data_IF_603107921125
#
_entry.id   IF_603107921125
#
_cell.length_a   1.000
_cell.length_b   1.000
_cell.length_c   1.000
_cell.angle_alpha   90.00
_cell.angle_beta   90.00
_cell.angle_gamma   90.00
#
_symmetry.space_group_name_H-M   'P 1'
#
loop_
_entity.id
_entity.type
_entity.pdbx_description
1 polymer ?
#
# COMPACT_ATOMS: atom_id res chain seq x y z
N UNK A 1 -9.93 15.96 -9.29
CA UNK A 1 -9.28 15.11 -10.30
C UNK A 1 -7.53 15.44 -10.05
N UNK A 2 -7.05 16.36 -9.48
CA UNK A 2 -5.57 16.03 -9.45
C UNK A 2 -5.07 15.33 -8.15
N UNK A 3 -5.72 15.58 -7.23
CA UNK A 3 -5.55 14.70 -5.83
C UNK A 3 -5.76 13.16 -6.19
N UNK A 4 -6.73 12.85 -7.12
CA UNK A 4 -7.35 11.36 -7.61
C UNK A 4 -5.40 10.53 -8.65
N UNK A 5 -5.19 11.49 -9.12
CA UNK A 5 -3.83 10.99 -9.88
C UNK A 5 -3.01 11.11 -9.38
N UNK A 6 -2.36 11.82 -8.03
CA UNK A 6 -1.04 11.73 -7.28
C UNK A 6 -1.67 10.49 -6.45
N UNK A 7 -2.61 10.31 -5.87
CA UNK A 7 -3.33 9.08 -4.82
C UNK A 7 -2.87 7.49 -5.94
N UNK A 8 -3.38 7.27 -7.44
CA UNK A 8 -2.96 6.52 -8.50
C UNK A 8 -1.30 6.12 -8.40
N UNK A 9 -0.77 7.35 -9.10
CA UNK A 9 0.66 7.20 -8.95
C UNK A 9 1.46 6.83 -7.54
N UNK A 10 1.12 7.19 -6.61
CA UNK A 10 1.79 6.67 -5.27
C UNK A 10 1.53 6.09 -4.64
N UNK A 11 0.08 5.26 -4.98
CA UNK A 11 -0.25 3.79 -4.87
C UNK A 11 0.65 2.99 -5.65
N UNK A 12 0.76 3.47 -7.06
CA UNK A 12 2.17 2.43 -7.89
C UNK A 12 3.22 2.34 -7.81
N UNK A 13 3.78 3.42 -7.44
CA UNK A 13 4.64 3.73 -6.84
C UNK A 13 5.23 3.30 -5.48
N UNK A 14 4.65 3.02 -4.27
CA UNK A 14 4.85 2.35 -3.09
C UNK A 14 3.94 0.32 -3.42
N UNK A 15 3.00 0.51 -4.55
CA UNK A 15 2.94 -0.80 -4.64
C UNK A 15 4.13 -1.87 -5.51
N UNK A 16 4.86 -0.33 -6.60
CA UNK A 16 6.26 -1.19 -7.27
C UNK A 16 7.44 -1.03 -5.76
N UNK A 17 7.61 -0.50 -5.12
CA UNK A 17 8.64 -0.25 -3.98
C UNK A 17 8.08 -1.84 -2.91
N UNK A 18 7.54 -1.57 -2.93
CA UNK A 18 6.85 -2.90 -1.85
C UNK A 18 6.78 -4.28 -2.19
N UNK A 19 6.84 -4.16 -3.83
CA UNK A 19 6.94 -5.64 -4.48
C UNK A 19 8.54 -5.48 -4.53
N UNK A 20 9.41 -4.86 -4.61
CA UNK A 20 10.90 -4.90 -4.77
C UNK A 20 11.95 -4.78 -3.65
N UNK A 21 10.87 -5.11 -2.10
CA UNK A 21 11.49 -5.25 -0.95
C UNK A 21 12.70 -5.67 -0.77
N UNK A 22 13.89 -5.96 -0.95
CA UNK A 22 15.23 -6.02 -0.36
C UNK A 22 16.29 -4.90 -0.85
N UNK A 23 16.68 -3.95 0.41
CA UNK A 23 17.23 -3.12 1.11
C UNK A 23 17.43 -1.63 1.12
N UNK A 24 18.32 -1.39 2.08
CA UNK A 24 18.24 0.59 2.99
C UNK A 24 18.61 1.54 1.18
N UNK A 25 17.70 2.94 1.90
CA UNK A 25 17.63 3.34 3.07
C UNK A 25 17.64 5.06 2.28
N UNK A 26 18.23 5.41 1.74
CA UNK A 26 19.12 6.66 1.41
C UNK A 26 17.72 7.08 0.42
N UNK A 27 17.70 6.17 -0.61
CA UNK A 27 17.41 5.95 -1.88
C UNK A 27 15.58 6.29 -2.34
N UNK A 28 15.05 6.46 -1.38
CA UNK A 28 13.34 6.08 -1.60
C UNK A 28 12.83 7.80 -1.45
N UNK A 29 13.43 8.75 -1.00
CA UNK A 29 12.63 10.47 -1.45
C UNK A 29 13.59 10.67 -3.30
N UNK A 30 14.76 10.02 -3.32
CA UNK A 30 15.57 10.38 -4.54
C UNK A 30 14.61 9.32 -5.50
N UNK A 31 14.04 8.63 -5.04
CA UNK A 31 13.51 7.62 -5.76
C UNK A 31 12.35 7.90 -6.34
N UNK A 32 11.58 8.77 -5.29
CA UNK A 32 10.35 9.54 -5.80
C UNK A 32 10.45 10.67 -6.87
N UNK A 33 11.17 11.22 -6.47
CA UNK A 33 11.37 12.59 -7.35
C UNK A 33 11.88 12.52 -8.69
N UNK A 34 13.01 11.17 -8.86
CA UNK A 34 13.26 10.72 -10.21
C UNK A 34 12.18 9.71 -10.56
N UNK A 35 11.71 9.32 -9.78
CA UNK A 35 10.29 8.40 -10.69
C UNK A 35 9.73 9.34 -11.72
N UNK A 36 8.97 10.38 -11.54
CA UNK A 36 8.39 11.32 -12.36
C UNK A 36 9.23 12.13 -13.35
N UNK A 37 10.42 12.26 -13.11
CA UNK A 37 11.32 12.61 -14.46
C UNK A 37 12.00 11.74 -15.12
N UNK A 38 12.18 10.41 -14.91
CA UNK A 38 12.99 9.25 -15.44
C UNK A 38 11.49 8.22 -16.12
N UNK A 39 10.30 7.90 -15.53
CA UNK A 39 9.39 7.31 -16.30
C UNK A 39 8.84 8.04 -17.61
N UNK A 40 9.00 9.77 -17.43
CA UNK A 40 9.33 10.32 -18.72
C UNK A 40 10.35 10.37 -19.80
N UNK A 41 11.26 9.66 -19.51
CA UNK A 41 12.48 9.68 -20.22
C UNK A 41 12.84 8.55 -21.11
N UNK A 42 12.30 7.57 -20.51
CA UNK A 42 13.00 5.99 -20.95
C UNK A 42 11.62 5.44 -21.67
N UNK A 43 11.60 4.44 -23.05
CA UNK A 43 10.90 4.05 -23.86
C UNK A 43 10.61 2.56 -22.93
N UNK A 44 11.07 2.32 -22.17
CA UNK A 44 10.97 0.91 -21.38
C UNK A 44 10.45 0.65 -20.17
N UNK A 45 10.12 1.43 -19.23
CA UNK A 45 9.01 1.64 -18.02
C UNK A 45 7.88 2.04 -18.22
N UNK A 46 6.79 2.18 -19.16
CA UNK A 46 6.08 2.54 -19.72
C UNK A 46 5.10 1.13 -19.70
N UNK A 47 5.75 -0.07 -20.23
CA UNK A 47 5.19 -1.32 -20.05
C UNK A 47 5.35 -1.63 -18.58
N UNK A 48 6.06 -1.99 -17.92
CA UNK A 48 5.52 -1.51 -16.36
C UNK A 48 4.79 -1.70 -15.61
N UNK A 49 4.53 0.10 -15.85
CA UNK A 49 3.23 1.08 -15.40
C UNK A 49 1.77 0.54 -16.06
N UNK A 50 1.76 0.19 -17.77
CA UNK A 50 0.68 -0.41 -18.44
C UNK A 50 0.44 -1.69 -18.14
N UNK A 51 1.14 -2.25 -17.29
CA UNK A 51 0.60 -3.77 -17.02
C UNK A 51 0.07 -3.16 -15.89
N UNK A 52 0.91 -2.74 -14.39
CA UNK A 52 0.04 -2.54 -12.79
C UNK A 52 -1.69 -1.66 -13.40
N UNK A 53 -0.88 -1.30 -14.42
CA UNK A 53 -2.93 0.08 -15.01
C UNK A 53 -4.19 -1.08 -15.14
N UNK A 54 -3.50 -1.73 -15.98
CA UNK A 54 -4.60 -3.14 -17.09
C UNK A 54 -4.78 -4.17 -16.02
N UNK A 55 -4.23 -4.23 -14.37
CA UNK A 55 -4.53 -4.82 -13.45
C UNK A 55 -4.72 -4.59 -12.70
N UNK A 56 -5.13 -3.03 -12.42
CA UNK A 56 -5.74 -2.05 -11.65
C UNK A 56 -7.69 -1.72 -12.20
N UNK A 57 -7.52 -2.17 -13.77
CA UNK A 57 -8.90 -1.72 -14.00
C UNK A 57 -9.43 -3.17 -14.85
N UNK A 58 -8.93 -3.98 -14.29
CA UNK A 58 -9.82 -5.60 -13.79
C UNK A 58 -11.29 -5.69 -13.07
N UNK A 59 -12.15 -5.91 -12.95
CA UNK A 59 -13.11 -6.18 -12.40
C UNK A 59 -13.10 -7.16 -11.52
N UNK A 60 -12.05 -8.54 -11.97
CA UNK A 60 -11.73 -9.69 -11.10
C UNK A 60 -10.35 -9.52 -10.80
N UNK A 61 -9.69 -9.61 -10.07
CA UNK A 61 -8.42 -10.00 -10.15
C UNK A 61 -8.21 -11.35 -8.87
N UNK A 62 -7.48 -12.23 -9.25
CA UNK A 62 -7.30 -13.07 -8.59
C UNK A 62 -5.21 -13.16 -8.06
N UNK A 63 -5.00 -12.99 -7.05
CA UNK A 63 -2.90 -12.90 -6.93
C UNK A 63 -2.99 -14.08 -6.27
N UNK A 64 -1.97 -14.64 -6.77
CA UNK A 64 -1.41 -15.83 -5.41
C UNK A 64 -0.35 -14.95 -5.03
N UNK A 65 -0.22 -15.49 -3.13
CA UNK A 65 1.09 -14.16 -2.73
C UNK A 65 1.73 -15.18 -2.13
N UNK A 66 1.90 -16.52 -2.47
CA UNK A 66 3.23 -17.53 -1.80
C UNK A 66 4.40 -16.44 -1.71
N UNK A 67 5.33 -16.13 -2.92
CA UNK A 67 5.88 -15.61 -3.12
C UNK A 67 6.22 -13.89 -2.50
N UNK A 68 5.08 -13.47 -2.71
CA UNK A 68 5.31 -11.83 -2.46
C UNK A 68 4.31 -11.79 -1.23
N UNK A 69 4.19 -12.64 -0.04
CA UNK A 69 3.25 -11.98 1.27
C UNK A 69 3.44 -11.09 2.40
N UNK A 70 4.60 -10.47 1.67
CA UNK A 70 5.02 -8.99 2.60
C UNK A 70 4.51 -7.60 1.74
N UNK A 71 3.43 -8.38 0.58
CA UNK A 71 2.69 -7.08 -0.32
C UNK A 71 1.68 -7.03 -0.06
N UNK A 72 1.08 -8.26 0.81
CA UNK A 72 -0.52 -8.25 1.45
C UNK A 72 -1.26 -6.81 1.74
N UNK A 73 -0.50 -6.46 2.81
CA UNK A 73 -0.78 -5.40 2.88
C UNK A 73 -0.95 -4.46 2.18
N UNK A 74 -0.30 -3.48 1.00
CA UNK A 74 -0.51 -3.00 -0.11
C UNK A 74 -1.49 -3.14 -1.21
N UNK A 75 -1.45 -4.50 -1.41
CA UNK A 75 -2.34 -5.04 -2.10
C UNK A 75 -3.70 -5.07 -1.73
N UNK A 76 -4.24 -4.91 -0.55
CA UNK A 76 -5.56 -5.08 0.35
C UNK A 76 -5.63 -3.61 -0.10
N UNK A 77 -5.03 -2.55 0.00
CA UNK A 77 -4.93 -1.06 0.02
C UNK A 77 -5.57 -0.77 -1.47
N UNK A 78 -4.67 -0.92 -2.05
CA UNK A 78 -4.98 -0.79 -3.51
C UNK A 78 -6.10 -1.42 -4.48
N UNK A 79 -6.77 -2.86 -3.58
CA UNK A 79 -8.20 -3.19 -4.01
C UNK A 79 -9.06 -2.11 -3.23
N UNK A 80 -8.75 -1.63 -2.38
CA UNK A 80 -9.79 -0.57 -1.76
C UNK A 80 -10.11 0.15 -2.58
N UNK A 81 -8.95 0.70 -3.49
CA UNK A 81 -9.25 2.03 -4.37
C UNK A 81 -9.79 1.69 -6.01
N UNK A 82 -9.56 0.19 -6.13
CA UNK A 82 -9.66 -0.27 -7.38
C UNK A 82 -11.54 -0.31 -7.74
N UNK A 83 -11.29 -0.33 -8.93
CA UNK A 83 -12.99 -0.93 -9.48
C UNK A 83 -13.71 -1.71 -9.27
N UNK A 84 -12.77 -3.40 -9.00
CA UNK A 84 -12.84 -4.27 -9.18
C UNK A 84 -12.92 -4.83 -7.61
N UNK A 85 -13.25 -6.31 -7.73
CA UNK A 85 -12.76 -7.44 -6.94
C UNK A 85 -11.11 -7.77 -6.67
N UNK A 86 -10.65 -8.04 -5.57
CA UNK A 86 -9.26 -8.40 -5.38
C UNK A 86 -9.34 -9.92 -4.81
N UNK A 87 -9.00 -10.93 -4.90
CA UNK A 87 -8.54 -11.80 -3.84
C UNK A 87 -7.23 -12.07 -4.02
N UNK A 88 -6.70 -12.01 -2.61
CA UNK A 88 -5.18 -12.61 -2.37
C UNK A 88 -5.33 -14.22 -2.37
N UNK A 89 -4.77 -15.17 -2.67
CA UNK A 89 -4.80 -16.83 -1.86
C UNK A 89 -3.18 -16.78 -1.95
N UNK A 90 -3.22 -17.92 -0.74
CA UNK A 90 -2.01 -18.54 -0.67
C UNK A 90 -1.02 -18.27 0.00
N UNK A 91 -1.81 -17.10 0.95
CA UNK A 91 -0.58 -16.10 1.52
C UNK A 91 -0.86 -16.62 3.69
N UNK A 92 -0.73 -18.16 3.69
CA UNK A 92 -0.80 -18.56 5.00
C UNK A 92 0.24 -17.83 5.97
N UNK A 93 1.25 -17.70 5.47
CA UNK A 93 2.78 -17.82 5.95
C UNK A 93 2.48 -16.09 6.03
N UNK A 94 1.95 -15.08 5.82
CA UNK A 94 1.64 -13.99 6.36
C UNK A 94 1.21 -13.17 7.73
N UNK A 95 0.75 -14.35 8.31
CA UNK A 95 -0.04 -14.46 9.51
C UNK A 95 1.15 -14.71 11.26
N UNK A 96 2.36 -15.36 10.06
CA UNK A 96 3.52 -15.52 11.32
C UNK A 96 4.39 -14.52 11.05
N UNK A 97 4.43 -13.29 10.45
CA UNK A 97 5.11 -12.16 10.24
C UNK A 97 5.50 -11.55 11.47
N UNK A 98 5.74 -10.32 11.45
CA UNK A 98 5.82 -9.16 12.83
C UNK A 98 4.64 -9.33 13.20
N UNK A 99 3.38 -9.15 12.51
CA UNK A 99 2.44 -9.02 13.12
C UNK A 99 1.60 -10.37 12.21
N UNK A 100 0.14 -10.58 12.85
CA UNK A 100 -0.86 -11.51 11.63
C UNK A 100 -1.18 -10.38 10.35
N UNK A 101 -0.77 -10.35 9.41
CA UNK A 101 -0.77 -9.28 8.74
C UNK A 101 -1.87 -9.43 8.02
N UNK A 102 -2.92 -10.34 8.01
CA UNK A 102 -4.08 -10.85 7.21
C UNK A 102 -4.92 -9.98 8.14
N UNK A 103 -5.06 -10.17 9.47
CA UNK A 103 -5.96 -10.07 10.01
C UNK A 103 -5.56 -8.22 10.54
N UNK A 104 -4.19 -7.67 10.61
CA UNK A 104 -4.24 -6.65 10.71
C UNK A 104 -4.81 -6.22 9.95
N UNK A 105 -4.35 -5.53 8.65
CA UNK A 105 -4.82 -5.27 7.50
C UNK A 105 -6.58 -4.94 7.07
N UNK A 106 -6.94 -6.29 7.53
CA UNK A 106 -8.00 -6.08 7.47
C UNK A 106 -8.80 -5.31 8.25
N UNK A 107 -8.43 -5.64 9.35
CA UNK A 107 -9.21 -4.87 10.60
C UNK A 107 -9.07 -3.72 10.74
N UNK A 108 -8.05 -3.02 10.46
CA UNK A 108 -7.65 -1.72 10.20
C UNK A 108 -8.57 -1.07 9.08
N UNK A 109 -8.25 -1.42 7.84
CA UNK A 109 -9.04 -1.24 6.86
C UNK A 109 -10.86 -1.13 7.04
N UNK A 110 -10.95 -1.95 7.81
CA UNK A 110 -12.66 -2.30 7.85
C UNK A 110 -13.02 -0.91 9.12
N UNK A 111 -11.80 -0.48 10.18
CA UNK A 111 -12.13 0.62 10.16
C UNK A 111 -12.41 1.91 9.48
N UNK A 112 -11.82 1.82 8.22
CA UNK A 112 -11.88 2.98 7.23
C UNK A 112 -12.97 2.46 6.32
N UNK A 113 -14.15 1.75 6.89
CA UNK A 113 -15.25 1.30 5.71
C UNK A 113 -14.58 0.19 4.68
N UNK A 114 -13.86 -0.02 4.51
CA UNK A 114 -13.13 -1.19 3.10
C UNK A 114 -13.78 -2.21 3.90
N UNK A 115 -14.26 -2.37 2.17
CA UNK A 115 -15.17 -3.98 1.65
C UNK A 115 -14.46 -4.78 1.47
N UNK A 116 -13.49 -5.29 2.87
CA UNK A 116 -12.60 -6.41 2.82
C UNK A 116 -13.27 -7.86 4.25
N UNK A 117 -12.92 -8.45 3.70
CA UNK A 117 -12.98 -9.92 4.08
C UNK A 117 -11.99 -10.76 4.09
N UNK A 118 -11.49 -11.20 5.70
CA UNK A 118 -10.23 -12.02 5.25
C UNK A 118 -11.03 -13.47 5.29
N UNK A 119 -9.34 -14.05 5.27
CA UNK A 119 -9.64 -15.54 4.62
C UNK A 119 -8.26 -16.42 5.54
N UNK A 120 -8.56 -17.37 5.98
CA UNK A 120 -7.89 -18.35 6.42
C UNK A 120 -5.99 -18.15 6.03
N UNK A 121 -5.87 -18.02 4.52
CA UNK A 121 -4.81 -18.04 3.74
C UNK A 121 -4.61 -16.67 3.20
N UNK A 122 -5.15 -15.49 3.16
CA UNK A 122 -5.31 -14.50 2.30
C UNK A 122 -6.79 -13.59 3.13
N UNK A 123 -7.23 -12.97 1.62
CA UNK A 123 -8.29 -11.94 1.70
C UNK A 123 -9.06 -11.42 0.68
N UNK A 124 -9.87 -11.19 0.65
CA UNK A 124 -10.88 -10.59 -0.20
C UNK A 124 -10.99 -8.95 -0.30
N UNK A 125 -11.22 -7.73 -1.12
CA UNK A 125 -11.13 -7.02 -0.74
C UNK A 125 -11.70 -6.40 -2.36
N UNK A 126 -12.64 -5.64 -2.00
CA UNK A 126 -13.67 -4.18 -3.04
C UNK A 126 -12.87 -3.15 -3.07
N UNK A 127 -13.52 -2.57 -4.19
CA UNK A 127 -13.45 -1.35 -4.23
C UNK A 127 -14.41 -0.35 -3.10
N UNK A 128 -14.11 0.57 -2.52
CA UNK A 128 -15.19 0.93 -1.64
C UNK A 128 -14.06 2.88 -1.24
N UNK A 129 -15.10 3.87 -0.73
CA UNK A 129 -14.43 4.73 -0.10
C UNK A 129 -14.39 5.15 1.17
N UNK A 130 -13.03 5.05 0.95
CA UNK A 130 -12.46 4.79 2.57
C UNK A 130 -12.67 6.06 3.37
N UNK A 131 -13.05 6.01 4.52
CA UNK A 131 -13.08 7.06 5.67
C UNK A 131 -11.97 7.22 6.82
N UNK A 132 -11.50 8.67 7.27
CA UNK A 132 -11.00 8.34 8.58
C UNK A 132 -10.71 7.68 9.59
N UNK A 133 -9.84 6.72 9.98
CA UNK A 133 -10.31 6.34 11.50
C UNK A 133 -9.33 6.43 12.20
N UNK A 134 -9.12 5.77 13.48
CA UNK A 134 -8.04 5.63 14.35
C UNK A 134 -7.15 4.35 14.35
N UNK A 135 -6.45 4.07 13.62
CA UNK A 135 -6.06 2.80 13.37
C UNK A 135 -4.69 2.17 14.04
N UNK A 136 -4.15 1.14 14.00
CA UNK A 136 -2.99 0.79 14.91
C UNK A 136 -1.91 -0.41 13.69
N UNK A 137 -0.92 -0.10 13.80
CA UNK A 137 0.34 -0.74 12.61
C UNK A 137 0.38 -1.61 13.75
N UNK A 138 0.08 -2.22 14.54
CA UNK A 138 0.41 -3.50 14.80
C UNK A 138 1.89 -3.83 15.37
N UNK A 139 2.36 -2.78 15.38
CA UNK A 139 3.83 -2.51 15.23
C UNK A 139 5.15 -3.20 13.98
N UNK A 140 4.17 -3.14 12.99
CA UNK A 140 4.52 -4.29 11.85
C UNK A 140 4.60 -3.03 10.86
N UNK A 141 5.79 -2.51 10.09
CA UNK A 141 6.04 -1.68 9.34
C UNK A 141 5.25 -1.84 7.65
N UNK A 142 5.31 -3.32 7.64
CA UNK A 142 4.61 -2.92 6.42
C UNK A 142 3.00 -2.73 6.47
N UNK A 143 2.50 -3.10 7.53
CA UNK A 143 1.37 -2.49 7.97
C UNK A 143 1.04 -0.71 7.80
N UNK A 144 2.13 -0.58 8.69
CA UNK A 144 2.10 0.96 9.22
C UNK A 144 2.60 1.76 8.02
N UNK A 145 2.84 1.10 7.00
CA UNK A 145 3.03 2.15 5.57
C UNK A 145 1.63 1.92 4.43
N UNK A 146 1.22 0.87 4.56
CA UNK A 146 0.11 0.37 3.98
C UNK A 146 -0.91 1.51 4.54
N UNK A 147 -1.30 1.41 6.04
CA UNK A 147 -2.26 2.40 6.18
C UNK A 147 -1.93 4.01 6.25
N UNK A 148 -0.44 4.34 6.17
CA UNK A 148 -0.29 5.53 5.59
C UNK A 148 -0.39 5.70 4.10
N UNK A 149 -0.58 5.03 3.50
CA UNK A 149 -1.05 5.24 1.82
C UNK A 149 -2.97 5.16 1.82
N UNK A 150 -3.19 4.52 2.82
CA UNK A 150 -4.62 4.07 2.55
C UNK A 150 -5.38 5.82 2.92
N UNK A 151 -4.50 6.65 3.89
CA UNK A 151 -5.07 7.85 4.88
C UNK A 151 -5.03 9.01 3.81
N UNK A 152 -4.01 8.55 2.52
CA UNK A 152 -3.71 9.59 1.71
C UNK A 152 -4.74 10.20 0.71
N UNK A 153 -5.87 8.84 0.59
CA UNK A 153 -6.85 9.07 -0.31
C UNK A 153 -8.12 9.92 -0.19
N UNK A 154 -7.72 10.03 1.43
CA UNK A 154 -8.57 10.73 2.02
C UNK A 154 -8.91 11.91 2.48
N UNK A 155 -10.01 13.11 2.57
CA UNK A 155 -10.26 13.73 2.58
C UNK A 155 -9.08 14.42 4.35
N UNK A 156 -10.10 13.71 5.46
CA UNK A 156 -10.02 13.89 6.49
C UNK A 156 -8.87 13.57 7.04
N UNK A 157 -7.74 13.86 8.34
CA UNK A 157 -7.03 13.18 8.59
C UNK A 157 -7.51 11.69 9.46
N UNK A 158 -6.43 11.06 8.92
CA UNK A 158 -6.47 9.71 10.34
C UNK A 158 -5.39 9.51 11.14
N UNK A 159 -5.47 8.88 12.42
CA UNK A 159 -4.64 8.56 13.09
C UNK A 159 -4.00 7.39 13.06
N UNK A 160 -2.49 7.16 12.88
CA UNK A 160 -1.81 5.65 13.03
C UNK A 160 -0.72 6.15 13.78
N UNK A 161 -1.34 4.74 15.05
CA UNK A 161 -0.62 4.71 16.58
C UNK A 161 0.99 3.44 15.88
N UNK A 162 1.51 3.58 17.10
CA UNK A 162 3.06 2.63 16.68
C UNK A 162 3.33 2.97 15.15
N UNK A 163 3.81 3.80 14.43
CA UNK A 163 4.02 4.46 13.40
C UNK A 163 5.83 3.87 13.19
N UNK A 164 6.67 4.57 14.53
CA UNK A 164 8.49 4.46 14.34
C UNK A 164 8.53 3.30 14.15
N UNK A 165 7.73 1.53 14.05
CA UNK A 165 8.06 0.61 13.34
C UNK A 165 8.76 0.69 12.13
N UNK A 166 8.55 1.79 11.59
CA UNK A 166 8.72 2.04 9.93
C UNK A 166 10.42 1.94 10.07
N UNK A 167 10.91 2.98 10.89
CA UNK A 167 12.10 3.45 11.30
C UNK A 167 13.16 1.65 11.10
N UNK A 168 12.92 0.23 11.43
CA UNK A 168 13.52 -0.92 10.89
C UNK A 168 13.79 -0.87 9.45
N UNK A 169 13.38 -0.46 8.26
CA UNK A 169 13.24 -0.73 7.20
C UNK A 169 13.06 0.42 6.92
N UNK A 170 12.34 1.53 6.76
CA UNK A 170 13.04 2.82 6.14
C UNK A 170 12.87 4.36 6.92
N UNK A 171 14.27 4.61 8.28
CA UNK A 171 14.12 5.39 8.90
C UNK A 171 14.10 6.56 8.18
N UNK A 172 14.32 7.32 6.74
CA UNK A 172 13.78 8.67 6.15
C UNK A 172 12.64 8.62 6.06
N UNK A 173 11.25 7.53 6.03
CA UNK A 173 10.19 7.34 5.48
C UNK A 173 9.51 9.05 6.08
N UNK A 174 9.50 9.09 7.39
CA UNK A 174 8.65 10.26 7.54
C UNK A 174 8.66 11.89 7.08
N UNK A 175 10.61 11.89 6.94
CA UNK A 175 11.23 12.93 6.05
C UNK A 175 10.90 13.07 4.49
N UNK A 176 10.45 11.62 3.77
CA UNK A 176 10.29 11.68 2.56
C UNK A 176 8.73 12.17 2.14
N UNK A 177 7.96 11.09 3.54
CA UNK A 177 6.57 11.58 3.80
C UNK A 177 6.11 12.91 3.68
N UNK A 178 7.29 13.94 4.37
CA UNK A 178 6.74 15.23 4.65
C UNK A 178 7.30 16.17 3.75
N UNK A 179 8.30 15.43 2.69
CA UNK A 179 8.91 16.49 1.59
C UNK A 179 7.53 16.13 0.30
N UNK A 180 6.13 15.67 0.96
CA UNK A 180 4.94 15.34 -0.58
C UNK A 180 4.25 16.20 -0.04
N UNK A 181 3.94 17.19 1.25
CA UNK A 181 3.68 17.66 1.78
C UNK A 181 1.73 17.18 1.97
N UNK A 182 2.95 15.80 3.03
CA UNK A 182 1.89 14.47 3.82
C UNK A 182 2.30 15.00 5.17
N UNK A 183 2.29 14.99 6.51
CA UNK A 183 2.27 14.66 8.13
C UNK A 183 1.99 13.42 8.39
N UNK A 184 2.73 13.19 9.35
CA UNK A 184 2.17 12.38 10.18
C UNK A 184 2.81 12.93 11.52
N UNK A 185 1.87 12.93 12.47
CA UNK A 185 1.65 13.36 14.06
C UNK A 185 2.14 12.30 14.59
#
# INVERSE_FOLDING_TARGET
MKRFVFVSCFILIVASLALSGGQKEAGKEVAKKATIEFVSQLPEYEARYQAVWEVFMKENLEIDVDDIIDSIPILAVIGCYNRGKLMLKNGLNARKKESDRIFAITNELKKMKAKIIEKKDGLGVEGSKLEAATLNSHRDHRIAMALTIAALGIEKPSLIEDVDCINKTYPTFKKDFKSLGCAIL
#
